data_IF_601794524270
#
_entry.id   IF_601794524270
#
_cell.length_a   1.000
_cell.length_b   1.000
_cell.length_c   1.000
_cell.angle_alpha   90.00
_cell.angle_beta   90.00
_cell.angle_gamma   90.00
#
_symmetry.space_group_name_H-M   'P 1'
#
loop_
_entity.id
_entity.type
_entity.pdbx_description
1 polymer ?
#
# COMPACT_ATOMS: atom_id res chain seq x y z
N UNK A 1 -20.24 15.53 5.08
CA UNK A 1 -21.32 13.97 5.05
C UNK A 1 -21.97 14.34 6.48
N UNK A 2 -21.96 15.24 7.73
CA UNK A 2 -23.46 15.58 8.43
C UNK A 2 -23.52 17.09 8.91
N UNK A 3 -23.40 17.86 7.81
CA UNK A 3 -23.56 19.09 7.99
C UNK A 3 -22.24 19.78 9.38
N UNK A 4 -22.03 18.84 10.37
CA UNK A 4 -21.01 19.63 11.39
C UNK A 4 -19.80 20.26 11.14
N UNK A 5 -19.65 21.30 11.46
CA UNK A 5 -18.02 21.57 11.64
C UNK A 5 -17.24 20.92 11.96
N UNK A 6 -16.05 20.97 11.22
CA UNK A 6 -14.38 20.55 11.28
C UNK A 6 -14.25 20.77 13.05
N UNK A 7 -14.10 19.88 14.02
CA UNK A 7 -13.62 20.24 15.60
C UNK A 7 -12.51 21.10 15.36
N UNK A 8 -11.73 20.87 14.18
CA UNK A 8 -10.08 21.58 14.03
C UNK A 8 -10.01 22.24 12.51
N UNK A 9 -9.24 23.33 12.60
CA UNK A 9 -9.15 23.97 11.44
C UNK A 9 -8.10 23.46 10.54
N UNK A 10 -7.31 22.08 11.21
CA UNK A 10 -6.28 21.17 10.88
C UNK A 10 -6.74 20.37 10.08
N UNK A 11 -7.53 20.27 9.25
CA UNK A 11 -7.88 18.96 8.15
C UNK A 11 -7.38 18.85 7.20
N UNK A 12 -7.56 17.62 6.77
CA UNK A 12 -6.57 17.11 5.53
C UNK A 12 -6.48 18.00 4.57
N UNK A 13 -7.81 19.25 4.59
CA UNK A 13 -7.83 20.01 2.97
C UNK A 13 -6.55 21.12 3.76
N UNK A 14 -6.51 21.33 4.72
CA UNK A 14 -5.56 22.78 5.37
C UNK A 14 -4.45 23.11 4.63
N UNK A 15 -4.15 21.52 4.14
CA UNK A 15 -2.49 21.48 2.70
C UNK A 15 -3.12 22.09 1.82
N UNK A 16 -4.39 21.65 0.90
CA UNK A 16 -4.83 21.71 0.15
C UNK A 16 -4.93 23.59 -0.15
N UNK A 17 -5.73 24.06 0.47
CA UNK A 17 -5.85 25.55 0.63
C UNK A 17 -4.61 26.22 0.96
N UNK A 18 -3.57 25.91 1.80
CA UNK A 18 -2.51 26.19 2.19
C UNK A 18 -1.74 26.86 1.39
N UNK A 19 -1.12 25.68 0.07
CA UNK A 19 -0.60 25.29 -1.07
C UNK A 19 -1.17 26.41 -2.35
N UNK A 20 -2.46 26.32 -2.03
CA UNK A 20 -3.28 26.95 -3.85
C UNK A 20 -3.43 28.53 -3.45
N UNK A 21 -3.98 29.09 -2.07
CA UNK A 21 -4.66 30.38 -1.69
C UNK A 21 -3.86 30.75 -0.61
N UNK A 22 -2.47 30.34 -0.13
CA UNK A 22 -1.71 30.53 0.56
C UNK A 22 -2.30 30.83 2.05
N UNK A 23 -3.48 30.60 2.71
CA UNK A 23 -4.05 30.88 3.27
C UNK A 23 -3.86 29.44 4.55
N UNK A 24 -3.69 30.01 6.06
CA UNK A 24 -3.55 28.98 7.07
C UNK A 24 -2.18 28.93 6.92
N UNK A 25 -1.31 29.27 5.80
CA UNK A 25 -0.26 28.79 6.19
C UNK A 25 0.75 28.91 7.08
N UNK A 26 0.89 30.07 7.92
CA UNK A 26 1.59 30.62 9.48
C UNK A 26 1.21 29.65 10.39
N UNK A 27 -0.37 28.99 10.25
CA UNK A 27 -0.69 28.46 11.23
C UNK A 27 -0.17 27.15 11.52
N UNK A 28 -0.55 26.52 10.04
CA UNK A 28 0.08 25.22 9.73
C UNK A 28 1.61 24.90 10.24
N UNK A 29 2.67 26.16 9.65
CA UNK A 29 3.97 26.07 10.39
C UNK A 29 4.13 26.18 11.56
N UNK A 30 3.44 26.90 12.61
CA UNK A 30 3.62 27.10 13.92
C UNK A 30 3.61 25.42 14.30
N UNK A 31 2.59 24.54 13.80
CA UNK A 31 1.79 23.59 14.64
C UNK A 31 3.43 22.78 14.31
N UNK A 32 3.98 22.01 15.35
CA UNK A 32 4.95 21.13 15.31
C UNK A 32 4.57 19.29 15.77
N UNK A 33 3.02 19.09 16.29
CA UNK A 33 2.55 17.57 15.98
C UNK A 33 1.66 17.39 14.99
N UNK A 34 1.04 16.41 14.97
CA UNK A 34 -0.18 15.57 14.20
C UNK A 34 0.53 14.36 13.67
N UNK A 35 -0.74 13.93 12.63
CA UNK A 35 -0.75 12.29 12.20
C UNK A 35 -0.02 12.72 10.41
N UNK A 36 -0.23 14.03 10.22
CA UNK A 36 0.20 14.04 8.74
C UNK A 36 1.10 15.27 8.64
N UNK A 37 2.08 15.12 7.79
CA UNK A 37 2.95 16.22 7.85
C UNK A 37 3.02 16.61 6.04
N UNK A 38 3.73 17.54 5.72
CA UNK A 38 4.56 18.01 4.26
C UNK A 38 5.09 18.79 4.15
N UNK A 39 6.04 18.42 3.90
CA UNK A 39 7.33 19.88 3.48
C UNK A 39 7.26 20.46 2.46
N UNK A 40 7.03 21.54 2.31
CA UNK A 40 6.67 22.38 1.16
C UNK A 40 7.98 23.36 0.87
N UNK A 41 8.09 23.22 -0.82
CA UNK A 41 9.58 23.58 -1.26
C UNK A 41 9.07 24.25 -2.34
N UNK A 42 9.34 25.88 -2.44
CA UNK A 42 8.87 26.41 -3.73
C UNK A 42 10.29 26.59 -4.67
N UNK A 43 10.29 26.46 -5.39
CA UNK A 43 11.92 26.31 -6.83
C UNK A 43 11.37 27.07 -7.80
N UNK A 44 11.82 27.89 -8.52
CA UNK A 44 12.18 28.20 -10.55
C UNK A 44 13.22 27.19 -10.96
N UNK A 45 12.53 26.77 -11.06
CA UNK A 45 13.63 25.61 -12.03
C UNK A 45 13.86 25.64 -13.83
N UNK A 46 14.68 26.08 -14.39
CA UNK A 46 14.87 26.60 -15.76
C UNK A 46 14.80 25.23 -16.22
N UNK A 47 14.38 25.79 -17.49
CA UNK A 47 14.17 24.80 -19.07
C UNK A 47 15.24 23.90 -19.14
N UNK A 48 14.63 22.28 -19.13
CA UNK A 48 16.28 21.75 -19.14
C UNK A 48 17.49 21.16 -17.98
N UNK A 49 16.93 22.14 -17.03
CA UNK A 49 17.41 21.95 -15.81
C UNK A 49 16.54 21.30 -14.59
N UNK A 50 17.21 20.47 -13.61
CA UNK A 50 16.91 19.43 -12.48
C UNK A 50 17.08 19.63 -10.82
N UNK A 51 16.14 19.69 -10.34
CA UNK A 51 16.74 19.82 -9.31
C UNK A 51 16.11 18.59 -7.97
N UNK A 52 17.33 18.29 -7.35
CA UNK A 52 16.87 16.93 -6.38
C UNK A 52 16.61 16.99 -4.75
N UNK A 53 15.65 16.92 -4.28
CA UNK A 53 15.66 17.19 -2.91
C UNK A 53 15.72 15.30 -2.27
N UNK A 54 16.79 15.27 -1.18
CA UNK A 54 16.89 14.06 -0.49
C UNK A 54 16.48 14.62 0.54
N UNK A 55 15.17 13.31 1.18
CA UNK A 55 14.49 13.68 2.94
C UNK A 55 14.90 12.44 3.50
N UNK A 56 15.11 12.64 4.54
CA UNK A 56 15.28 11.04 5.67
C UNK A 56 14.30 11.53 6.75
N UNK A 57 12.96 10.80 6.88
CA UNK A 57 11.97 10.27 7.93
C UNK A 57 13.26 9.90 9.25
N UNK A 58 13.16 10.40 10.13
CA UNK A 58 13.70 10.02 11.42
C UNK A 58 13.02 10.48 12.91
N UNK A 59 13.13 9.79 13.53
CA UNK A 59 12.77 10.05 14.81
C UNK A 59 13.97 10.92 15.49
N UNK A 60 15.11 11.33 15.56
CA UNK A 60 15.89 11.33 16.01
C UNK A 60 16.64 12.33 14.85
N UNK A 61 17.11 14.03 15.95
CA UNK A 61 17.89 14.57 15.22
C UNK A 61 19.54 13.61 14.77
N UNK A 62 19.68 14.15 12.99
CA UNK A 62 21.06 13.21 12.67
C UNK A 62 21.80 14.52 11.74
N UNK A 63 22.83 14.88 12.50
CA UNK A 63 23.91 15.97 11.68
C UNK A 63 24.25 15.19 10.43
N UNK A 64 24.82 13.94 9.82
CA UNK A 64 24.67 13.42 8.34
C UNK A 64 23.99 12.15 8.55
N UNK A 65 22.51 12.97 7.77
CA UNK A 65 21.21 11.96 7.96
C UNK A 65 21.97 10.99 6.73
N UNK A 66 22.84 11.06 5.67
CA UNK A 66 23.28 10.02 4.62
C UNK A 66 24.40 9.91 4.72
N UNK A 67 24.75 8.58 4.58
CA UNK A 67 25.70 8.20 4.14
C UNK A 67 26.93 8.56 2.96
N UNK A 68 28.01 8.64 3.22
CA UNK A 68 28.64 8.93 1.67
C UNK A 68 28.33 7.95 0.65
N UNK A 69 28.35 8.31 -0.24
CA UNK A 69 27.80 7.19 -1.42
C UNK A 69 26.04 7.01 -1.39
N UNK A 70 25.16 7.68 -0.89
CA UNK A 70 23.94 7.30 -0.92
C UNK A 70 23.40 7.79 -2.25
N UNK A 71 24.13 8.48 -2.73
CA UNK A 71 23.32 8.91 -4.05
C UNK A 71 23.75 7.89 -5.09
N UNK A 72 24.73 7.23 -4.94
CA UNK A 72 25.17 6.14 -6.31
C UNK A 72 23.74 4.59 -5.46
N UNK A 73 23.14 4.62 -4.39
CA UNK A 73 22.47 3.54 -4.14
C UNK A 73 21.41 3.28 -5.28
N UNK A 74 21.06 4.86 -5.32
CA UNK A 74 19.55 4.42 -6.49
C UNK A 74 20.31 3.92 -7.80
N UNK A 75 21.28 4.43 -8.03
CA UNK A 75 21.86 3.94 -9.16
C UNK A 75 22.53 2.12 -9.39
N UNK A 76 22.88 2.02 -8.61
CA UNK A 76 23.70 0.91 -8.20
C UNK A 76 22.45 -0.54 -8.36
N UNK A 77 21.40 -0.18 -7.46
CA UNK A 77 19.95 -0.74 -7.43
C UNK A 77 18.82 -0.70 -9.15
N UNK A 78 19.19 0.14 -9.56
CA UNK A 78 18.84 0.01 -11.14
C UNK A 78 19.90 -0.84 -11.73
N UNK A 79 21.17 -0.72 -12.03
CA UNK A 79 22.32 -1.36 -12.60
C UNK A 79 21.97 -3.01 -12.23
N UNK A 80 21.87 -3.38 -10.49
CA UNK A 80 21.11 -4.70 -10.38
C UNK A 80 20.30 -5.27 -10.98
N UNK A 81 19.08 -4.13 -10.66
CA UNK A 81 17.64 -4.93 -11.54
C UNK A 81 17.64 -5.20 -13.14
N UNK A 82 18.57 -4.12 -13.72
CA UNK A 82 18.64 -4.23 -15.24
C UNK A 82 19.30 -5.87 -15.47
N UNK A 83 20.51 -6.34 -14.78
CA UNK A 83 21.04 -7.15 -14.81
C UNK A 83 20.40 -8.35 -14.71
N UNK A 84 19.55 -8.52 -13.26
CA UNK A 84 18.59 -9.63 -12.97
C UNK A 84 17.79 -9.29 -14.18
N UNK A 85 16.72 -8.81 -14.58
CA UNK A 85 15.69 -8.37 -15.57
C UNK A 85 16.25 -9.45 -16.84
N UNK A 86 17.59 -8.63 -17.02
CA UNK A 86 18.11 -9.38 -18.52
C UNK A 86 18.33 -10.73 -18.28
N UNK A 87 18.77 -11.27 -17.30
CA UNK A 87 18.81 -12.86 -17.39
C UNK A 87 17.58 -13.61 -17.43
N UNK A 88 16.36 -12.69 -16.46
CA UNK A 88 14.85 -13.54 -16.48
C UNK A 88 14.13 -13.60 -17.63
N UNK A 89 14.23 -12.00 -18.88
CA UNK A 89 14.26 -12.52 -20.05
C UNK A 89 15.07 -12.61 -21.42
N UNK A 90 15.82 -13.39 -20.81
CA UNK A 90 16.81 -13.73 -22.08
C UNK A 90 16.25 -14.40 -23.22
N UNK A 91 15.19 -15.43 -23.16
CA UNK A 91 14.64 -15.93 -24.20
C UNK A 91 13.73 -14.79 -24.64
N UNK A 92 13.38 -13.93 -24.46
CA UNK A 92 12.98 -12.37 -25.47
C UNK A 92 13.84 -11.75 -26.04
N UNK A 93 14.11 -12.28 -27.41
CA UNK A 93 14.97 -11.30 -28.27
C UNK A 93 14.39 -10.06 -28.64
N UNK A 94 13.04 -9.59 -28.79
CA UNK A 94 12.43 -8.53 -28.68
C UNK A 94 12.59 -7.92 -28.33
N UNK A 95 13.64 -6.14 -27.85
CA UNK A 95 13.18 -5.06 -26.96
C UNK A 95 12.25 -4.45 -26.39
N UNK A 96 10.96 -4.36 -27.38
CA UNK A 96 10.29 -4.11 -27.14
C UNK A 96 9.21 -4.56 -26.00
N UNK A 97 8.88 -6.23 -26.25
CA UNK A 97 8.47 -7.10 -26.14
C UNK A 97 9.23 -7.35 -24.42
N UNK A 98 10.41 -7.28 -23.74
CA UNK A 98 11.21 -7.14 -22.33
C UNK A 98 11.24 -6.29 -21.61
N UNK A 99 10.81 -4.67 -22.73
CA UNK A 99 10.59 -3.90 -21.92
C UNK A 99 9.01 -3.41 -20.97
N UNK A 100 8.23 -4.46 -22.40
CA UNK A 100 6.67 -4.87 -21.80
C UNK A 100 6.31 -5.51 -20.13
N UNK A 101 7.21 -6.65 -20.80
CA UNK A 101 7.22 -7.44 -19.33
C UNK A 101 7.71 -7.29 -18.60
N UNK A 102 8.95 -6.38 -17.99
CA UNK A 102 9.43 -6.19 -17.25
C UNK A 102 8.32 -4.55 -16.58
N UNK A 103 7.81 -4.39 -17.42
CA UNK A 103 6.77 -3.41 -16.65
C UNK A 103 5.54 -3.97 -16.08
N UNK A 104 5.21 -5.31 -16.62
CA UNK A 104 4.21 -5.80 -15.57
C UNK A 104 4.46 -6.65 -15.00
N UNK A 105 5.61 -7.13 -14.59
CA UNK A 105 6.18 -7.52 -13.85
C UNK A 105 6.11 -7.00 -12.37
N UNK A 106 6.93 -5.11 -13.04
CA UNK A 106 7.07 -4.24 -11.76
C UNK A 106 5.72 -3.81 -11.31
N UNK A 107 4.80 -4.05 -11.88
CA UNK A 107 3.47 -4.16 -11.59
C UNK A 107 2.61 -4.62 -10.77
N UNK A 108 3.09 -6.08 -10.99
CA UNK A 108 3.20 -7.41 -10.00
C UNK A 108 3.83 -7.45 -8.68
N UNK A 109 4.91 -6.46 -9.04
CA UNK A 109 6.10 -6.35 -7.15
C UNK A 109 4.73 -5.11 -6.49
N UNK A 110 4.78 -4.22 -7.11
CA UNK A 110 3.45 -2.67 -6.93
C UNK A 110 2.65 -3.10 -6.29
N UNK A 111 1.58 -4.50 -6.45
CA UNK A 111 0.78 -4.51 -6.02
C UNK A 111 0.78 -6.04 -4.36
N UNK A 112 2.04 -6.01 -4.21
CA UNK A 112 2.19 -6.51 -2.74
C UNK A 112 1.87 -5.45 -2.00
N UNK A 113 0.91 -5.89 -0.57
CA UNK A 113 0.46 -4.89 0.19
C UNK A 113 0.50 -5.65 1.43
N UNK A 114 0.26 -4.82 2.44
CA UNK A 114 0.49 -4.87 3.94
C UNK A 114 -1.42 -5.12 4.14
N UNK A 115 -1.66 -6.65 4.66
CA UNK A 115 -3.14 -6.61 4.69
C UNK A 115 -3.25 -7.06 6.50
N UNK A 116 -3.87 -5.89 6.80
CA UNK A 116 -4.50 -6.05 8.23
C UNK A 116 -5.92 -6.12 8.43
N UNK A 117 -6.51 -7.43 9.06
CA UNK A 117 -7.81 -7.87 8.77
C UNK A 117 -7.72 -8.59 9.94
N UNK A 118 -8.65 -8.11 11.18
CA UNK A 118 -9.19 -9.27 12.10
C UNK A 118 -10.49 -9.00 12.21
N UNK A 119 -11.15 -9.79 11.43
CA UNK A 119 -12.24 -9.93 11.77
C UNK A 119 -13.20 -10.10 13.03
N UNK A 120 -12.96 -10.99 14.13
CA UNK A 120 -13.23 -10.96 15.69
C UNK A 120 -13.20 -9.78 16.22
N UNK A 121 -12.21 -8.80 15.87
CA UNK A 121 -12.34 -7.57 16.35
C UNK A 121 -13.07 -6.50 15.65
N UNK A 122 -13.09 -6.57 14.30
CA UNK A 122 -13.96 -5.89 13.50
C UNK A 122 -15.18 -6.13 13.93
N UNK A 123 -15.69 -6.88 14.11
CA UNK A 123 -17.07 -7.23 14.64
C UNK A 123 -17.37 -6.78 16.10
N UNK A 124 -16.55 -6.91 16.71
CA UNK A 124 -16.91 -6.61 18.33
C UNK A 124 -16.20 -4.96 18.63
N UNK A 125 -15.63 -4.02 18.03
CA UNK A 125 -15.29 -3.25 18.12
C UNK A 125 -15.63 -1.78 16.82
N UNK A 126 -15.64 -0.83 17.32
CA UNK A 126 -16.07 0.69 16.60
C UNK A 126 -14.43 1.12 16.57
N UNK A 127 -14.43 1.83 15.63
CA UNK A 127 -13.41 2.86 14.92
C UNK A 127 -13.53 4.12 15.88
N UNK A 128 -14.70 4.32 16.41
CA UNK A 128 -15.13 5.61 17.71
C UNK A 128 -15.35 6.43 16.66
N UNK A 129 -15.61 6.13 15.59
CA UNK A 129 -16.04 7.54 14.32
C UNK A 129 -17.26 7.42 14.18
N UNK A 130 -17.70 6.44 13.84
CA UNK A 130 -19.14 5.67 13.26
C UNK A 130 -19.33 4.84 14.60
N UNK A 131 -20.96 4.89 14.71
CA UNK A 131 -21.69 4.02 15.62
C UNK A 131 -21.44 2.64 15.31
N UNK A 132 -21.38 1.79 16.20
CA UNK A 132 -21.63 0.30 16.11
C UNK A 132 -22.79 -0.05 15.57
N UNK A 133 -23.08 0.03 14.01
CA UNK A 133 -23.86 -1.09 13.16
C UNK A 133 -24.52 -2.14 13.82
N UNK A 134 -25.59 -2.52 14.47
CA UNK A 134 -26.16 -3.77 15.02
C UNK A 134 -25.63 -5.02 14.00
N UNK A 135 -26.02 -4.41 12.56
CA UNK A 135 -26.20 -5.06 11.66
C UNK A 135 -24.72 -5.52 11.01
N UNK A 136 -23.47 -5.49 11.74
CA UNK A 136 -22.54 -6.21 11.70
C UNK A 136 -22.33 -7.10 12.18
N UNK A 137 -23.15 -7.45 13.32
CA UNK A 137 -22.84 -9.04 14.23
C UNK A 137 -23.29 -9.99 13.14
N UNK A 138 -24.69 -9.82 12.55
CA UNK A 138 -25.45 -10.96 11.91
C UNK A 138 -24.86 -10.60 10.21
N UNK A 139 -23.67 -9.27 9.82
CA UNK A 139 -23.52 -9.04 8.37
C UNK A 139 -22.50 -10.34 8.07
N UNK A 140 -22.01 -9.30 6.80
CA UNK A 140 -20.79 -10.47 6.43
C UNK A 140 -19.93 -10.95 7.03
N UNK A 141 -19.26 -11.92 6.78
CA UNK A 141 -18.15 -12.75 7.74
C UNK A 141 -18.07 -12.74 8.64
N UNK A 142 -19.29 -12.53 9.28
CA UNK A 142 -19.48 -12.75 10.83
C UNK A 142 -18.98 -14.14 11.46
N UNK A 143 -19.21 -14.99 10.08
CA UNK A 143 -18.78 -16.78 10.78
C UNK A 143 -17.49 -17.19 10.57
N UNK A 144 -16.66 -16.14 9.65
CA UNK A 144 -15.21 -15.69 9.48
C UNK A 144 -14.01 -15.25 11.07
N UNK A 145 -14.83 -15.60 12.12
CA UNK A 145 -14.01 -14.67 13.03
C UNK A 145 -12.73 -15.12 13.26
N UNK A 146 -12.27 -16.20 13.25
CA UNK A 146 -11.28 -17.01 12.87
C UNK A 146 -10.01 -16.45 12.04
N UNK A 147 -10.63 -15.77 10.99
CA UNK A 147 -10.13 -14.76 10.21
C UNK A 147 -8.86 -14.01 10.78
N UNK A 148 -7.28 -13.78 10.18
CA UNK A 148 -6.64 -12.69 11.17
C UNK A 148 -5.80 -12.92 9.61
N UNK A 149 -5.68 -11.79 9.08
CA UNK A 149 -4.40 -11.36 8.30
C UNK A 149 -3.96 -10.45 8.68
N UNK A 150 -2.17 -10.54 8.40
CA UNK A 150 -1.43 -9.68 9.07
C UNK A 150 0.01 -9.72 8.25
N UNK A 151 -0.43 -10.23 7.08
CA UNK A 151 0.67 -10.14 5.81
C UNK A 151 1.13 -9.41 4.89
N UNK A 152 2.16 -9.68 3.95
CA UNK A 152 2.17 -8.68 2.80
C UNK A 152 1.74 -10.14 1.61
N UNK A 153 0.58 -9.10 1.04
CA UNK A 153 -0.32 -10.44 0.25
C UNK A 153 0.05 -9.65 -1.28
N UNK A 154 -0.24 -10.52 -2.34
CA UNK A 154 -0.52 -10.16 -3.42
C UNK A 154 -2.12 -9.38 -3.81
N UNK A 155 -2.08 -8.08 -4.27
CA UNK A 155 -3.20 -7.89 -4.62
C UNK A 155 -3.69 -7.97 -5.98
N UNK A 156 -5.04 -7.99 -6.43
CA UNK A 156 -5.34 -7.88 -8.12
C UNK A 156 -4.89 -6.48 -8.71
N UNK A 157 -5.75 -5.70 -7.69
CA UNK A 157 -5.03 -4.05 -7.99
C UNK A 157 -4.93 -3.68 -6.48
N UNK A 158 -3.93 -2.23 -6.36
CA UNK A 158 -3.70 -1.72 -5.03
C UNK A 158 -5.26 -0.47 -5.10
N UNK A 159 -5.92 -0.22 -6.16
CA UNK A 159 -6.40 1.00 -5.89
C UNK A 159 -8.30 0.74 -6.04
N UNK A 160 -8.36 0.15 -7.11
CA UNK A 160 -9.94 -0.48 -7.08
C UNK A 160 -10.37 -1.89 -6.14
N UNK A 161 -9.47 -2.76 -6.13
CA UNK A 161 -8.92 -4.16 -5.17
C UNK A 161 -8.47 -4.18 -4.18
N UNK A 162 -8.28 -3.09 -2.87
CA UNK A 162 -7.38 -3.32 -2.53
C UNK A 162 -8.02 -4.67 -0.97
N UNK A 163 -8.23 -5.91 -1.42
CA UNK A 163 -8.43 -6.95 -0.98
C UNK A 163 -7.81 -8.09 -1.80
N UNK A 164 -7.43 -9.35 -1.18
CA UNK A 164 -7.31 -10.39 -1.66
C UNK A 164 -8.22 -11.32 -2.13
N UNK A 165 -8.41 -11.99 -3.72
CA UNK A 165 -8.90 -13.21 -4.07
C UNK A 165 -7.76 -14.08 -4.03
N UNK A 166 -8.51 -15.52 -3.54
CA UNK A 166 -7.94 -16.46 -3.80
C UNK A 166 -7.28 -17.05 -4.87
N UNK A 167 -8.20 -17.07 -5.45
CA UNK A 167 -8.58 -17.67 -7.52
C UNK A 167 -7.01 -16.68 -8.27
N UNK A 168 -7.35 -14.78 -8.31
CA UNK A 168 -6.73 -14.03 -8.64
C UNK A 168 -4.68 -14.49 -8.02
N UNK A 169 -4.66 -14.44 -6.74
CA UNK A 169 -3.84 -15.05 -5.79
C UNK A 169 -3.08 -16.16 -6.53
N UNK A 170 -3.60 -17.33 -6.95
CA UNK A 170 -3.24 -18.44 -7.94
C UNK A 170 -2.65 -17.80 -9.17
N UNK A 171 -3.35 -16.98 -9.80
CA UNK A 171 -2.65 -16.71 -11.19
C UNK A 171 -1.61 -15.81 -11.12
N UNK A 172 -1.57 -14.91 -9.94
CA UNK A 172 -0.36 -14.19 -9.86
C UNK A 172 0.80 -14.93 -9.59
N UNK A 173 0.96 -15.69 -8.91
CA UNK A 173 1.84 -17.04 -8.47
C UNK A 173 2.81 -17.49 -9.59
N UNK A 174 1.59 -17.42 -10.86
CA UNK A 174 2.63 -18.35 -12.10
C UNK A 174 3.95 -17.24 -12.76
N UNK A 175 3.41 -15.73 -13.30
CA UNK A 175 4.05 -14.82 -13.58
C UNK A 175 5.23 -14.32 -12.12
N UNK A 176 4.41 -14.39 -11.16
CA UNK A 176 5.51 -13.86 -10.20
C UNK A 176 6.82 -15.15 -9.41
N UNK A 177 6.57 -16.29 -9.67
CA UNK A 177 7.49 -17.58 -9.76
C UNK A 177 8.70 -17.14 -10.64
N UNK A 178 8.65 -16.26 -12.05
CA UNK A 178 9.46 -16.74 -12.39
C UNK A 178 10.88 -14.91 -11.84
N UNK A 179 9.90 -14.18 -11.07
CA UNK A 179 11.01 -13.45 -10.55
C UNK A 179 11.12 -13.40 -9.12
N UNK A 180 10.10 -14.11 -8.28
CA UNK A 180 10.29 -13.97 -6.96
C UNK A 180 9.45 -15.79 -6.09
N UNK A 181 9.92 -16.76 -6.65
CA UNK A 181 9.55 -18.08 -6.74
C UNK A 181 9.46 -18.43 -4.66
N UNK A 182 9.75 -17.14 -3.88
CA UNK A 182 10.11 -17.62 -2.77
C UNK A 182 8.85 -16.81 -2.24
N UNK A 183 8.35 -15.73 -2.61
CA UNK A 183 7.11 -15.19 -2.65
C UNK A 183 5.90 -15.47 -2.60
N UNK A 184 6.08 -16.46 -4.08
CA UNK A 184 5.01 -16.91 -4.88
C UNK A 184 4.67 -18.50 -4.08
N UNK A 185 5.65 -19.07 -3.86
CA UNK A 185 5.27 -19.88 -2.59
C UNK A 185 4.61 -19.82 -0.94
N UNK A 186 4.99 -18.70 -0.74
CA UNK A 186 4.76 -17.98 0.28
C UNK A 186 3.66 -17.46 0.32
N UNK A 187 2.61 -17.20 -0.73
CA UNK A 187 1.68 -16.74 -1.18
C UNK A 187 0.65 -17.74 -1.16
N UNK A 188 0.85 -19.08 -1.92
CA UNK A 188 0.20 -20.26 -1.98
C UNK A 188 -0.06 -20.71 -0.43
N UNK A 189 1.11 -21.14 0.06
CA UNK A 189 0.84 -21.50 1.99
C UNK A 189 0.05 -20.08 2.42
N UNK A 190 0.56 -19.18 2.87
CA UNK A 190 -0.67 -18.58 3.43
C UNK A 190 -1.90 -18.33 3.39
N UNK A 191 -2.41 -18.72 2.39
CA UNK A 191 -3.69 -18.84 2.35
C UNK A 191 -4.53 -19.90 2.75
N UNK A 192 -3.69 -21.13 2.66
CA UNK A 192 -3.83 -22.73 3.54
C UNK A 192 -3.37 -22.82 4.99
N UNK A 193 -2.98 -21.60 5.61
CA UNK A 193 -2.91 -21.81 7.07
C UNK A 193 -4.41 -21.71 7.90
N UNK A 194 -4.22 -22.15 9.15
CA UNK A 194 -5.06 -22.61 10.08
C UNK A 194 -6.06 -20.78 10.62
N UNK A 195 -5.15 -19.73 10.59
CA UNK A 195 -6.01 -18.52 10.43
C UNK A 195 -6.65 -18.12 8.89
N UNK A 196 -6.23 -18.59 8.29
CA UNK A 196 -6.47 -18.35 7.06
C UNK A 196 -7.85 -19.53 6.06
N UNK A 197 -7.78 -20.10 6.38
CA UNK A 197 -9.43 -21.39 6.23
C UNK A 197 -9.99 -21.49 7.36
N UNK A 198 -11.30 -22.05 6.78
CA UNK A 198 -12.35 -22.13 7.78
C UNK A 198 -11.48 -23.78 8.52
N UNK A 199 -12.21 -23.99 9.93
CA UNK A 199 -11.97 -25.64 10.28
C UNK A 199 -13.06 -26.18 9.36
N UNK A 200 -13.54 -25.91 8.34
CA UNK A 200 -14.42 -27.23 7.56
C UNK A 200 -13.43 -27.14 6.23
N UNK A 201 -12.51 -27.07 6.49
CA UNK A 201 -11.17 -26.93 5.20
C UNK A 201 -11.66 -26.05 3.94
N UNK A 202 -12.94 -24.86 4.52
CA UNK A 202 -12.58 -23.88 3.20
C UNK A 202 -11.72 -22.58 2.98
N UNK A 203 -10.88 -22.13 2.29
CA UNK A 203 -10.32 -21.87 2.01
C UNK A 203 -11.07 -20.17 1.51
N UNK A 204 -10.70 -19.14 1.62
CA UNK A 204 -11.09 -17.64 1.79
C UNK A 204 -11.29 -17.58 0.19
N UNK A 205 -12.79 -17.59 -0.15
CA UNK A 205 -12.66 -17.08 -1.99
C UNK A 205 -12.34 -15.79 -2.21
N UNK A 206 -12.43 -15.12 -1.67
CA UNK A 206 -12.35 -13.74 -1.43
C UNK A 206 -12.98 -12.88 -0.26
N UNK A 207 -12.47 -11.46 0.42
CA UNK A 207 -12.98 -11.05 1.02
C UNK A 207 -14.37 -10.29 0.72
N UNK A 208 -14.49 -10.04 -0.69
CA UNK A 208 -15.60 -9.66 -1.22
C UNK A 208 -16.91 -10.61 -1.92
N UNK A 209 -16.83 -11.91 -1.84
CA UNK A 209 -17.64 -12.49 -2.48
C UNK A 209 -18.43 -13.34 -0.76
N UNK A 210 -19.10 -12.11 -0.31
CA UNK A 210 -21.32 -11.95 -1.08
C UNK A 210 -20.76 -10.62 -0.45
N UNK A 211 -22.06 -9.81 -1.89
CA UNK A 211 -22.50 -8.81 -2.15
C UNK A 211 -21.78 -7.42 -1.59
N UNK A 212 -22.15 -6.62 -2.67
CA UNK A 212 -22.47 -5.15 -2.63
C UNK A 212 -21.70 -4.42 -2.25
N UNK A 213 -20.55 -3.28 -2.67
CA UNK A 213 -20.05 -2.05 -2.28
C UNK A 213 -20.93 -1.22 -1.02
N UNK A 214 -19.27 -1.80 0.40
CA UNK A 214 -19.26 -0.35 1.07
C UNK A 214 -17.96 -0.17 1.48
N UNK A 215 -17.45 0.73 1.22
CA UNK A 215 -15.71 1.06 1.51
C UNK A 215 -15.45 0.80 2.90
N UNK A 216 -14.73 0.09 2.53
CA UNK A 216 -13.62 -0.15 3.79
C UNK A 216 -12.14 0.54 3.23
N UNK A 217 -11.98 1.91 3.64
CA UNK A 217 -10.89 2.30 3.59
C UNK A 217 -9.47 2.18 4.71
N UNK A 218 -8.58 1.79 4.36
CA UNK A 218 -7.36 2.16 5.40
C UNK A 218 -6.29 1.08 5.34
N UNK A 219 -5.93 0.72 3.56
CA UNK A 219 -4.55 -0.32 3.74
C UNK A 219 -3.43 0.66 3.52
N UNK A 220 -2.39 0.51 4.70
CA UNK A 220 -1.47 0.68 4.78
C UNK A 220 -0.37 1.36 3.77
N UNK A 221 -0.48 2.22 3.43
CA UNK A 221 0.37 2.35 2.43
C UNK A 221 1.70 2.73 3.25
N UNK A 222 2.63 1.58 3.14
CA UNK A 222 4.04 1.47 3.49
C UNK A 222 4.74 2.74 2.18
N UNK A 223 5.15 3.56 2.75
CA UNK A 223 6.03 4.36 2.16
C UNK A 223 7.43 3.78 0.85
#
# INVERSE_FOLDING_TARGET
>A
VNGKPNASPFTKEAFHTAIITGEGLADLRKKKSGTKFSPVYKYKIPAKSTKTVYLRLSNKMTDNPFHPGFNSIFTQRKEEADAFYDKVLEANADPAWRKMQRRAMAGLLWSKQYYHYDVERWLGTSDGISPVSPGKQNGRNNDWKHLKNQDIIAMPDKWEYPWYAAWDLAFQCIPMAMIDPVFAKHQLSLIMREWYMKPDGQWPPSERCKSTRAGLGRTANLL
#
